data_IF_673880507897
#
_entry.id   IF_673880507897
#
_cell.length_a   1.000
_cell.length_b   1.000
_cell.length_c   1.000
_cell.angle_alpha   90.00
_cell.angle_beta   90.00
_cell.angle_gamma   90.00
#
_symmetry.space_group_name_H-M   'P 1'
#
loop_
_entity.id
_entity.type
_entity.pdbx_description
1 polymer ?
#
# COMPACT_ATOMS: atom_id res chain seq x y z
N UNK A 1 31.62 8.81 16.70
CA UNK A 1 31.73 7.00 16.85
C UNK A 1 33.07 6.52 17.09
N UNK A 2 33.26 5.57 17.45
CA UNK A 2 35.13 5.24 16.96
C UNK A 2 35.08 4.14 16.58
N UNK A 3 36.12 4.07 15.50
CA UNK A 3 36.25 2.93 14.25
C UNK A 3 36.08 1.49 15.46
N UNK A 4 35.20 0.55 14.78
CA UNK A 4 35.69 -0.79 15.34
C UNK A 4 36.91 -1.64 15.82
N UNK A 5 37.97 -1.46 14.30
CA UNK A 5 39.34 -1.12 15.06
C UNK A 5 39.93 -0.49 15.77
N UNK A 6 39.73 0.27 16.13
CA UNK A 6 40.47 1.28 17.48
C UNK A 6 39.78 0.74 18.52
N UNK A 7 38.24 0.33 18.49
CA UNK A 7 37.69 -0.42 20.10
C UNK A 7 38.34 -1.68 20.19
N UNK A 8 38.59 -2.66 19.16
CA UNK A 8 39.58 -4.00 19.08
C UNK A 8 41.09 -3.68 19.63
N UNK A 9 41.16 -2.27 19.63
CA UNK A 9 42.76 -2.29 20.07
C UNK A 9 42.57 -2.62 21.44
N UNK A 10 41.71 -1.81 22.28
CA UNK A 10 41.74 -1.85 23.58
C UNK A 10 41.41 -3.13 24.25
N UNK A 11 41.22 -4.26 23.82
CA UNK A 11 40.89 -5.48 24.58
C UNK A 11 41.81 -6.53 24.34
N UNK A 12 43.26 -6.39 23.55
CA UNK A 12 44.01 -6.80 23.57
C UNK A 12 44.60 -7.84 24.80
N UNK A 13 44.95 -9.37 24.85
CA UNK A 13 46.02 -10.17 25.60
C UNK A 13 46.69 -9.68 26.04
N UNK A 14 46.43 -9.20 28.10
CA UNK A 14 47.24 -8.34 28.50
C UNK A 14 47.51 -6.97 28.95
N UNK A 15 46.45 -6.56 27.98
CA UNK A 15 46.26 -4.65 28.46
C UNK A 15 44.60 -5.15 28.50
N UNK A 16 44.27 -3.88 29.97
CA UNK A 16 43.68 -3.43 30.05
C UNK A 16 42.83 -2.27 29.99
N UNK A 17 41.83 -1.95 29.11
CA UNK A 17 41.30 -0.69 28.73
C UNK A 17 41.26 0.46 29.88
N UNK A 18 41.65 1.67 29.25
CA UNK A 18 41.23 2.63 30.54
C UNK A 18 39.39 2.99 30.73
N UNK A 19 39.27 3.55 31.80
CA UNK A 19 37.75 3.53 31.64
C UNK A 19 37.16 4.99 30.70
N UNK A 20 37.76 5.88 30.16
CA UNK A 20 37.57 6.60 28.47
C UNK A 20 37.50 5.38 27.64
N UNK A 21 38.17 4.50 27.43
CA UNK A 21 38.36 3.59 26.20
C UNK A 21 37.29 2.56 26.18
N UNK A 22 36.79 2.20 27.97
CA UNK A 22 35.84 1.23 28.14
C UNK A 22 34.37 2.13 27.64
N UNK A 23 34.38 3.14 28.34
CA UNK A 23 32.93 4.31 27.92
C UNK A 23 32.81 4.22 26.51
N UNK A 24 33.95 4.91 25.97
CA UNK A 24 33.44 4.64 23.98
C UNK A 24 33.25 3.29 23.50
N UNK A 25 33.42 2.11 24.01
CA UNK A 25 32.91 0.94 23.33
C UNK A 25 30.99 1.44 23.32
N UNK A 26 31.09 1.60 24.56
CA UNK A 26 29.32 1.28 24.59
C UNK A 26 28.82 2.56 23.96
N UNK A 27 29.64 3.99 23.62
CA UNK A 27 29.10 4.90 23.20
C UNK A 27 29.05 4.86 21.28
N UNK A 28 29.61 3.80 21.21
CA UNK A 28 29.66 3.38 19.72
C UNK A 28 28.90 2.52 19.02
N UNK A 29 27.55 1.50 19.78
CA UNK A 29 26.94 1.15 19.65
C UNK A 29 25.73 2.17 19.60
N UNK A 30 24.57 2.22 19.10
CA UNK A 30 23.09 1.92 19.31
C UNK A 30 22.48 1.68 20.57
N UNK A 31 21.99 2.36 21.48
CA UNK A 31 21.26 2.02 22.57
C UNK A 31 19.45 1.80 22.14
N UNK A 32 18.84 1.13 22.97
CA UNK A 32 17.52 0.65 23.06
C UNK A 32 16.75 1.75 22.66
N UNK A 33 17.48 3.15 22.94
CA UNK A 33 16.35 3.95 23.05
C UNK A 33 16.90 5.13 22.12
N UNK A 34 17.61 4.69 21.19
CA UNK A 34 17.72 5.63 20.40
C UNK A 34 17.23 5.07 19.02
N UNK A 35 16.58 6.50 18.41
CA UNK A 35 15.66 6.37 16.98
C UNK A 35 16.88 6.43 16.10
N UNK A 36 17.00 5.30 15.39
CA UNK A 36 17.94 5.00 14.23
C UNK A 36 16.94 5.46 12.74
N UNK A 37 17.70 6.91 12.09
CA UNK A 37 16.95 7.57 11.18
C UNK A 37 17.31 6.37 10.15
N UNK A 38 15.89 6.38 9.03
CA UNK A 38 15.64 5.76 7.96
C UNK A 38 16.59 5.60 6.93
N UNK A 39 17.21 6.82 7.03
CA UNK A 39 18.11 7.57 6.13
C UNK A 39 19.55 7.17 6.75
N UNK A 40 19.58 6.17 7.57
CA UNK A 40 21.07 5.58 7.97
C UNK A 40 20.87 3.83 7.37
N UNK A 41 19.66 3.46 6.84
CA UNK A 41 19.62 1.74 6.85
C UNK A 41 19.76 1.63 5.21
N UNK A 42 20.46 0.86 5.21
CA UNK A 42 21.00 0.58 3.98
C UNK A 42 20.40 -0.42 3.11
N UNK A 43 19.74 -0.09 1.75
CA UNK A 43 18.65 -0.45 1.16
C UNK A 43 16.89 -0.67 1.31
N UNK A 44 16.82 0.63 2.12
CA UNK A 44 15.48 1.43 2.06
C UNK A 44 15.28 2.04 1.00
N UNK A 45 16.10 3.03 0.63
CA UNK A 45 16.22 3.72 -0.45
C UNK A 45 15.28 3.23 -1.45
N UNK A 46 15.27 1.91 -2.12
CA UNK A 46 14.11 1.47 -2.61
C UNK A 46 12.79 1.45 -2.69
N UNK A 47 12.62 1.18 -1.14
CA UNK A 47 11.40 1.04 -0.93
C UNK A 47 10.99 2.71 -0.97
N UNK A 48 11.33 3.52 -0.35
CA UNK A 48 10.88 4.68 -0.02
C UNK A 48 10.77 5.44 -1.96
N UNK A 49 11.65 5.14 -3.22
CA UNK A 49 11.56 5.16 -4.15
C UNK A 49 9.61 4.48 -4.90
N UNK A 50 9.69 3.12 -4.59
CA UNK A 50 8.39 2.80 -4.54
C UNK A 50 7.28 3.11 -3.94
N UNK A 51 7.18 3.82 -2.69
CA UNK A 51 6.22 4.75 -2.21
C UNK A 51 5.73 5.77 -2.77
N UNK A 52 6.93 6.57 -3.22
CA UNK A 52 6.85 7.79 -3.51
C UNK A 52 6.86 7.64 -4.97
N UNK A 53 6.95 6.89 -5.92
CA UNK A 53 6.74 6.45 -7.41
C UNK A 53 5.43 6.41 -7.63
N UNK A 54 4.61 5.25 -6.37
CA UNK A 54 2.75 4.97 -6.39
C UNK A 54 2.59 6.71 -6.24
N UNK A 55 2.84 7.74 -5.76
CA UNK A 55 2.36 9.12 -5.41
C UNK A 55 2.48 9.70 -6.42
N UNK A 56 3.45 10.10 -7.25
CA UNK A 56 3.57 11.23 -8.19
C UNK A 56 3.34 11.07 -9.60
N UNK A 57 3.27 9.66 -10.51
CA UNK A 57 3.23 9.42 -11.51
C UNK A 57 2.06 8.85 -12.27
N UNK A 58 1.17 8.88 -12.03
CA UNK A 58 -0.11 8.00 -12.37
C UNK A 58 -1.03 9.45 -12.31
N UNK A 59 -1.48 9.98 -13.14
CA UNK A 59 -3.14 10.35 -13.48
C UNK A 59 -3.68 9.34 -12.09
N UNK A 60 -4.22 9.86 -11.49
CA UNK A 60 -4.81 8.80 -10.51
C UNK A 60 -6.65 8.02 -11.49
N UNK A 61 -5.94 7.09 -12.11
CA UNK A 61 -6.53 6.21 -13.08
C UNK A 61 -6.97 4.88 -12.71
N UNK A 62 -8.04 4.95 -11.79
CA UNK A 62 -8.66 3.82 -11.08
C UNK A 62 -8.64 2.67 -11.77
N UNK A 63 -8.19 1.47 -12.27
CA UNK A 63 -8.58 0.75 -13.59
C UNK A 63 -9.40 -0.28 -12.48
N UNK A 64 -10.12 -0.66 -13.33
CA UNK A 64 -11.39 -1.82 -12.21
C UNK A 64 -10.96 -3.39 -13.46
N UNK A 65 -10.70 -4.11 -12.75
CA UNK A 65 -10.37 -5.52 -13.63
C UNK A 65 -11.72 -6.37 -14.12
N UNK A 66 -11.98 -6.95 -15.04
CA UNK A 66 -12.79 -7.90 -15.89
C UNK A 66 -13.81 -8.50 -14.24
N UNK A 67 -15.40 -8.22 -14.78
CA UNK A 67 -15.71 -8.66 -13.73
C UNK A 67 -15.68 -7.92 -12.14
N UNK A 68 -15.04 -7.39 -11.97
CA UNK A 68 -15.11 -6.35 -10.68
C UNK A 68 -16.13 -5.37 -10.93
N UNK A 69 -16.42 -4.76 -9.45
CA UNK A 69 -17.24 -3.32 -9.76
C UNK A 69 -16.57 -2.20 -8.76
N UNK A 70 -17.37 -0.86 -9.19
CA UNK A 70 -16.92 0.12 -8.65
C UNK A 70 -17.71 0.35 -7.53
N UNK A 71 -17.04 0.50 -6.21
CA UNK A 71 -18.17 0.52 -5.29
C UNK A 71 -17.57 2.22 -4.32
N UNK A 72 -19.00 2.99 -4.43
CA UNK A 72 -19.16 4.28 -3.66
C UNK A 72 -20.16 4.10 -3.00
N UNK A 73 -19.10 4.68 -1.62
CA UNK A 73 -20.43 4.22 -0.19
C UNK A 73 -21.14 5.78 -0.20
N UNK A 74 -22.37 5.25 0.43
CA UNK A 74 -23.36 5.90 0.38
C UNK A 74 -24.05 6.58 1.65
N UNK A 75 -23.68 7.95 2.60
CA UNK A 75 -23.79 7.76 3.92
C UNK A 75 -25.73 7.28 4.16
N UNK A 76 -25.70 6.13 5.48
CA UNK A 76 -24.41 6.11 6.33
C UNK A 76 -23.68 4.78 6.35
N UNK A 77 -23.46 4.13 5.19
CA UNK A 77 -22.80 3.26 5.23
C UNK A 77 -21.14 3.11 5.11
N UNK A 78 -20.58 2.70 5.84
CA UNK A 78 -18.81 2.84 6.58
C UNK A 78 -18.25 1.69 6.51
N UNK A 79 -18.60 0.83 5.76
CA UNK A 79 -17.65 -0.40 6.23
C UNK A 79 -16.73 -0.29 4.56
N UNK A 80 -15.79 0.19 4.51
CA UNK A 80 -14.83 0.20 3.33
C UNK A 80 -14.31 -0.96 2.54
N UNK A 81 -14.78 -2.10 2.86
CA UNK A 81 -14.46 -3.44 2.84
C UNK A 81 -15.30 -4.78 2.47
N UNK A 82 -16.72 -4.35 2.69
CA UNK A 82 -17.49 -4.94 2.20
C UNK A 82 -18.59 -4.35 1.35
N UNK A 83 -19.80 -5.15 0.08
CA UNK A 83 -20.85 -4.15 -0.65
C UNK A 83 -22.03 -4.12 0.50
N UNK A 84 -22.46 -2.91 0.80
CA UNK A 84 -23.59 -3.16 1.85
C UNK A 84 -25.02 -2.14 0.48
N UNK A 85 -25.91 -3.31 1.67
CA UNK A 85 -26.95 -2.36 0.94
C UNK A 85 -27.25 -0.92 1.35
N UNK A 86 -27.63 -0.29 -0.92
CA UNK A 86 -27.66 0.76 -0.66
C UNK A 86 -26.57 1.33 -0.87
N UNK A 87 -25.29 0.92 -0.99
CA UNK A 87 -24.00 1.41 -2.09
C UNK A 87 -24.59 1.79 -3.29
N UNK A 88 -23.72 3.17 -3.68
CA UNK A 88 -23.95 2.95 -5.12
C UNK A 88 -22.72 2.08 -6.16
N UNK A 89 -22.89 1.85 -7.39
CA UNK A 89 -22.09 1.07 -7.97
C UNK A 89 -21.84 1.22 -9.45
N UNK A 90 -21.09 0.55 -9.72
CA UNK A 90 -20.55 1.06 -11.66
C UNK A 90 -19.95 -0.10 -11.82
N UNK A 91 -20.65 -1.12 -12.76
CA UNK A 91 -19.67 -2.26 -12.96
C UNK A 91 -20.16 -2.95 -14.35
N UNK A 92 -19.81 -4.09 -15.27
CA UNK A 92 -19.90 -4.71 -16.21
C UNK A 92 -20.53 -6.08 -15.99
N UNK A 93 -21.88 -6.40 -16.19
CA UNK A 93 -22.56 -7.57 -16.01
C UNK A 93 -22.61 -8.10 -17.99
N UNK A 94 -21.36 -9.59 -18.13
CA UNK A 94 -21.60 -10.00 -19.87
C UNK A 94 -21.40 -8.46 -20.42
N UNK A 95 -21.89 -8.18 -21.34
CA UNK A 95 -21.95 -6.95 -22.28
C UNK A 95 -22.44 -6.04 -21.91
N UNK A 96 -23.28 -5.85 -20.78
CA UNK A 96 -23.78 -4.53 -20.33
C UNK A 96 -23.32 -3.86 -19.34
N UNK A 97 -23.23 -2.86 -19.49
CA UNK A 97 -22.59 -1.49 -18.46
C UNK A 97 -24.12 -1.28 -17.64
N UNK A 98 -23.68 -1.09 -15.74
CA UNK A 98 -24.69 -0.62 -15.28
C UNK A 98 -24.09 0.59 -14.58
N UNK A 99 -25.08 1.35 -13.78
CA UNK A 99 -24.54 2.36 -12.79
C UNK A 99 -26.14 2.21 -11.64
N UNK A 100 -25.87 1.92 -10.30
CA UNK A 100 -27.17 1.75 -9.93
C UNK A 100 -26.97 1.36 -8.50
N UNK A 101 -28.03 1.38 -7.57
CA UNK A 101 -27.94 1.07 -5.82
C UNK A 101 -28.04 -0.76 -5.59
N UNK A 102 -27.03 -1.15 -5.29
CA UNK A 102 -27.08 -2.19 -4.53
C UNK A 102 -27.97 -2.23 -3.52
N UNK A 103 -29.10 -3.67 -3.62
CA UNK A 103 -29.68 -4.16 -3.55
C UNK A 103 -29.57 -4.81 -2.52
N UNK A 104 -29.95 -6.28 -2.87
CA UNK A 104 -29.71 -7.48 -2.38
C UNK A 104 -29.49 -8.87 -3.76
N UNK A 105 -28.70 -9.68 -3.06
CA UNK A 105 -28.53 -11.22 -3.97
C UNK A 105 -27.44 -11.34 -4.42
N UNK A 106 -26.68 -11.94 -5.92
CA UNK A 106 -25.88 -12.54 -6.41
C UNK A 106 -25.43 -11.33 -7.28
N UNK A 107 -23.97 -10.66 -7.21
CA UNK A 107 -24.02 -9.74 -7.67
C UNK A 107 -24.07 -9.81 -8.84
N UNK A 108 -24.28 -10.71 -9.59
CA UNK A 108 -23.89 -11.33 -10.87
C UNK A 108 -25.36 -10.97 -11.51
N UNK A 109 -26.25 -10.53 -10.95
CA UNK A 109 -27.64 -10.46 -11.50
C UNK A 109 -27.58 -8.82 -11.63
N UNK A 110 -28.44 -8.51 -13.00
CA UNK A 110 -28.81 -6.95 -12.51
C UNK A 110 -30.12 -6.81 -11.89
N UNK A 111 -31.11 -7.81 -11.28
CA UNK A 111 -32.03 -7.82 -10.50
C UNK A 111 -31.27 -7.19 -8.78
N UNK A 112 -30.24 -7.55 -8.87
CA UNK A 112 -29.85 -7.30 -7.49
C UNK A 112 -29.27 -5.64 -7.21
N UNK A 113 -30.19 -4.82 -8.30
CA UNK A 113 -29.21 -3.57 -8.15
C UNK A 113 -30.41 -2.73 -8.60
N UNK A 114 -30.65 -1.94 -8.15
CA UNK A 114 -31.95 -0.42 -8.52
C UNK A 114 -30.77 0.26 -9.70
N UNK A 115 -31.58 0.33 -10.89
CA UNK A 115 -30.90 0.53 -12.15
C UNK A 115 -30.89 2.07 -12.23
N UNK A 116 -29.82 2.66 -12.41
CA UNK A 116 -29.85 4.16 -12.40
C UNK A 116 -29.52 4.40 -14.25
N UNK A 117 -28.38 3.65 -14.55
CA UNK A 117 -27.79 3.83 -16.13
C UNK A 117 -27.94 2.17 -16.97
N UNK A 118 -27.91 2.01 -17.66
CA UNK A 118 -27.76 0.95 -18.46
C UNK A 118 -27.45 1.14 -19.81
N UNK A 119 -26.22 0.20 -19.91
CA UNK A 119 -25.49 0.75 -21.73
C UNK A 119 -25.15 -0.86 -21.86
N UNK A 120 -25.80 -1.21 -23.26
CA UNK A 120 -24.95 -2.32 -23.90
C UNK A 120 -23.47 -2.09 -24.76
N UNK A 121 -22.74 -2.28 -24.20
CA UNK A 121 -21.05 -2.36 -24.70
C UNK A 121 -21.34 -3.18 -25.98
N UNK A 122 -21.22 -2.41 -27.48
CA UNK A 122 -21.02 -2.81 -29.24
C UNK A 122 -19.66 -3.19 -29.13
N UNK A 123 -19.34 -4.65 -28.96
CA UNK A 123 -17.79 -5.07 -29.30
C UNK A 123 -17.31 -4.68 -30.71
N UNK A 124 -17.75 -3.86 -31.47
CA UNK A 124 -17.31 -3.58 -33.07
C UNK A 124 -15.97 -2.55 -32.62
N UNK A 125 -15.24 -2.49 -31.39
CA UNK A 125 -14.21 -1.74 -31.69
C UNK A 125 -13.18 -2.31 -31.07
N UNK A 126 -13.38 -3.50 -30.85
CA UNK A 126 -12.38 -4.55 -29.98
C UNK A 126 -11.38 -5.57 -31.51
N UNK A 127 -11.14 -4.46 -32.04
CA UNK A 127 -9.71 -4.81 -33.06
C UNK A 127 -8.75 -5.29 -32.21
N UNK A 128 -8.67 -7.02 -31.61
CA UNK A 128 -7.49 -7.00 -30.82
C UNK A 128 -6.58 -6.72 -32.18
N UNK A 129 -5.50 -6.12 -32.45
CA UNK A 129 -4.05 -6.00 -33.39
C UNK A 129 -3.18 -6.34 -32.30
#
# INVERSE_FOLDING_TARGET
>A
MIAIDVIKSFFKTGLKPTQDQFSATWDSFWHKMDKIPITQIEGMERIFDAINNISQNQQNIRIVPVGQLLIFKVSPNSNNSVLERGDFVKRIIGDVYIEGVYIDGDIHNISSYDIVNMTEIKQSSIKIM
#
